data_IF_708608378416
#
_entry.id   IF_708608378416
#
_cell.length_a   1.000
_cell.length_b   1.000
_cell.length_c   1.000
_cell.angle_alpha   90.00
_cell.angle_beta   90.00
_cell.angle_gamma   90.00
#
_symmetry.space_group_name_H-M   'P 1'
#
loop_
_entity.id
_entity.type
_entity.pdbx_description
1 polymer ?
#
# COMPACT_ATOMS: atom_id res chain seq x y z
N UNK A 1 2.28 -9.06 22.14
CA UNK A 1 0.63 -9.69 22.67
C UNK A 1 -0.69 -8.71 22.28
N UNK A 2 -1.44 -9.48 21.17
CA UNK A 2 -1.98 -8.21 20.20
C UNK A 2 -3.02 -9.54 20.01
N UNK A 3 -4.39 -10.07 20.69
CA UNK A 3 -5.30 -11.11 20.65
C UNK A 3 -6.44 -10.39 20.57
N UNK A 4 -6.14 -9.05 20.38
CA UNK A 4 -7.71 -8.77 21.00
C UNK A 4 -8.41 -7.14 19.82
N UNK A 5 -9.14 -8.28 19.21
CA UNK A 5 -10.28 -7.47 18.19
C UNK A 5 -10.84 -8.84 17.49
N UNK A 6 -10.76 -10.09 18.16
CA UNK A 6 -11.49 -11.13 16.83
C UNK A 6 -13.34 -11.16 17.43
N UNK A 7 -13.88 -10.17 18.01
CA UNK A 7 -15.03 -10.65 17.63
C UNK A 7 -15.79 -9.44 17.63
N UNK A 8 -15.57 -8.08 17.52
CA UNK A 8 -16.14 -7.14 17.34
C UNK A 8 -16.90 -7.39 15.72
N UNK A 9 -16.41 -7.76 15.10
CA UNK A 9 -16.57 -7.92 13.48
C UNK A 9 -17.92 -9.15 13.33
N UNK A 10 -18.09 -10.20 14.10
CA UNK A 10 -18.65 -11.28 14.83
C UNK A 10 -20.60 -10.78 13.84
N UNK A 11 -20.76 -9.84 14.17
CA UNK A 11 -22.43 -9.50 14.16
C UNK A 11 -22.18 -7.69 13.48
N UNK A 12 -22.23 -7.58 11.81
CA UNK A 12 -22.12 -6.25 11.13
C UNK A 12 -23.40 -5.38 11.63
N UNK A 13 -24.62 -5.82 12.07
CA UNK A 13 -25.84 -5.51 12.89
C UNK A 13 -25.42 -4.77 13.82
N UNK A 14 -24.32 -4.71 14.71
CA UNK A 14 -24.35 -4.73 16.30
C UNK A 14 -23.37 -3.32 15.98
N UNK A 15 -23.75 -2.00 16.89
CA UNK A 15 -23.05 -0.63 16.72
C UNK A 15 -22.66 -0.60 18.08
N UNK A 16 -21.57 -0.28 17.92
CA UNK A 16 -20.05 0.48 19.18
C UNK A 16 -20.59 1.47 19.22
N UNK A 17 -20.12 2.05 20.79
CA UNK A 17 -20.04 3.13 20.70
C UNK A 17 -18.28 3.39 20.48
N UNK A 18 -17.89 4.17 19.72
CA UNK A 18 -16.17 4.26 19.35
C UNK A 18 -16.12 5.66 20.00
N UNK A 19 -14.64 5.54 20.12
CA UNK A 19 -13.98 6.76 20.60
C UNK A 19 -12.37 6.56 20.05
N UNK A 20 -11.97 7.85 19.46
CA UNK A 20 -10.54 7.60 19.01
C UNK A 20 -9.66 8.66 19.08
N UNK A 21 -9.12 8.46 19.68
CA UNK A 21 -8.29 9.84 19.77
C UNK A 21 -6.90 9.46 19.48
N UNK A 22 -6.31 9.99 18.55
CA UNK A 22 -4.64 10.00 18.37
C UNK A 22 -3.88 10.97 17.77
N UNK A 23 -2.18 11.04 17.97
CA UNK A 23 -1.45 12.12 17.34
C UNK A 23 -0.55 11.39 16.65
N UNK A 24 -0.46 11.55 15.15
CA UNK A 24 0.31 10.68 14.21
C UNK A 24 1.42 11.93 13.88
N UNK A 25 2.88 11.09 14.12
CA UNK A 25 3.88 12.17 13.94
C UNK A 25 4.95 11.47 12.96
N UNK A 26 5.80 11.92 12.29
CA UNK A 26 6.88 11.57 11.20
C UNK A 26 8.17 12.57 11.82
N UNK A 27 9.21 12.01 11.25
CA UNK A 27 10.26 12.88 10.81
C UNK A 27 10.79 12.61 9.53
N UNK A 28 10.35 11.73 8.87
CA UNK A 28 10.50 11.19 7.55
C UNK A 28 10.01 12.17 6.31
N UNK A 29 10.81 12.63 5.39
CA UNK A 29 10.28 13.55 4.27
C UNK A 29 9.20 12.76 4.02
N UNK A 30 8.25 13.51 3.23
CA UNK A 30 6.85 12.92 2.10
C UNK A 30 7.89 12.25 0.47
N UNK A 31 7.26 10.95 0.32
CA UNK A 31 7.61 10.76 -0.90
C UNK A 31 6.68 10.87 -1.99
N UNK A 32 7.04 11.59 -2.85
CA UNK A 32 5.69 11.67 -4.36
C UNK A 32 5.69 10.99 -5.24
N UNK A 33 4.65 10.47 -5.22
CA UNK A 33 4.91 9.17 -6.69
C UNK A 33 4.67 10.27 -8.25
N UNK A 34 4.75 11.37 -8.47
CA UNK A 34 5.00 12.42 -9.41
C UNK A 34 5.96 12.45 -9.54
N UNK A 35 7.26 12.66 -8.25
CA UNK A 35 8.32 13.02 -9.07
C UNK A 35 9.67 12.22 -8.45
N UNK A 36 9.05 11.38 -7.58
CA UNK A 36 10.08 10.52 -6.76
C UNK A 36 10.52 9.21 -6.91
N UNK A 37 9.61 8.77 -8.20
CA UNK A 37 10.08 7.32 -8.34
C UNK A 37 11.11 7.08 -9.22
N UNK A 38 11.41 5.80 -9.08
CA UNK A 38 12.68 5.30 -10.04
C UNK A 38 11.90 5.89 -11.67
N UNK A 39 13.12 6.75 -12.35
CA UNK A 39 12.73 6.76 -13.86
C UNK A 39 12.53 6.02 -14.55
N UNK A 40 13.42 4.92 -14.34
CA UNK A 40 14.04 3.60 -15.46
C UNK A 40 12.53 2.88 -14.80
N UNK A 41 12.58 2.42 -13.71
CA UNK A 41 11.10 1.37 -13.65
C UNK A 41 9.86 2.02 -14.68
N UNK A 42 9.50 3.28 -14.29
CA UNK A 42 8.52 4.05 -14.75
C UNK A 42 8.57 3.79 -16.45
N UNK A 43 9.54 4.76 -17.09
CA UNK A 43 9.81 4.37 -18.24
C UNK A 43 9.61 2.27 -19.05
N UNK A 44 10.35 1.34 -18.19
CA UNK A 44 10.41 0.49 -18.57
C UNK A 44 8.94 0.42 -18.32
N UNK A 45 7.74 0.60 -17.27
CA UNK A 45 6.78 0.16 -17.31
C UNK A 45 6.17 0.78 -18.41
N UNK A 46 6.05 1.94 -18.95
CA UNK A 46 5.04 2.21 -20.39
C UNK A 46 6.01 1.95 -21.49
N UNK A 47 7.12 1.63 -21.41
CA UNK A 47 7.48 1.02 -22.74
C UNK A 47 6.82 -0.13 -23.17
N UNK A 48 6.15 -0.83 -22.29
CA UNK A 48 5.66 -2.12 -22.21
C UNK A 48 4.43 -2.22 -22.77
N UNK A 49 4.02 -0.85 -22.94
CA UNK A 49 2.70 -0.78 -23.69
C UNK A 49 2.63 -0.65 -25.10
N UNK A 50 1.19 -0.59 -25.57
CA UNK A 50 1.34 -0.44 -27.27
C UNK A 50 0.90 1.46 -27.17
N UNK A 51 1.82 2.19 -27.72
CA UNK A 51 2.06 3.30 -28.14
C UNK A 51 1.04 3.59 -29.30
N UNK A 52 0.21 4.56 -28.58
CA UNK A 52 -0.88 5.25 -29.80
C UNK A 52 -1.46 6.49 -29.03
N UNK A 53 -2.03 7.05 -29.81
CA UNK A 53 -2.79 8.31 -29.49
C UNK A 53 -3.70 8.51 -28.37
N UNK A 54 -4.22 7.31 -28.41
CA UNK A 54 -5.48 7.18 -27.60
C UNK A 54 -5.25 6.18 -25.94
N UNK A 55 -3.94 5.68 -25.93
CA UNK A 55 -3.22 5.00 -24.72
C UNK A 55 -2.71 6.57 -23.81
N UNK A 56 -2.14 7.42 -24.90
CA UNK A 56 -1.59 8.72 -23.59
C UNK A 56 -2.47 9.92 -23.46
N UNK A 57 -3.98 9.59 -24.62
CA UNK A 57 -5.42 10.23 -23.81
C UNK A 57 -5.20 9.63 -22.40
N UNK A 58 -5.49 8.17 -22.59
CA UNK A 58 -6.06 7.68 -21.17
C UNK A 58 -5.11 7.34 -19.67
N UNK A 59 -3.86 7.96 -20.26
CA UNK A 59 -2.52 8.03 -19.19
C UNK A 59 -2.90 9.18 -18.71
N UNK A 60 -3.07 10.18 -19.38
CA UNK A 60 -3.21 11.98 -18.79
C UNK A 60 -4.55 11.69 -18.32
N UNK A 61 -5.55 11.32 -18.79
CA UNK A 61 -6.99 11.11 -17.93
C UNK A 61 -7.02 10.35 -16.75
N UNK A 62 -6.14 9.02 -16.54
CA UNK A 62 -5.95 8.23 -15.16
C UNK A 62 -5.22 8.89 -14.58
N UNK A 63 -4.65 10.05 -14.50
CA UNK A 63 -3.58 10.69 -13.98
C UNK A 63 -3.92 10.81 -12.51
N UNK A 64 -3.39 10.40 -11.57
CA UNK A 64 -4.08 10.52 -10.18
C UNK A 64 -2.43 10.97 -9.10
N UNK A 65 -2.59 12.66 -8.89
CA UNK A 65 -1.25 12.68 -7.41
C UNK A 65 -1.34 11.59 -6.14
N UNK A 66 -0.26 10.73 -5.73
CA UNK A 66 -0.78 10.35 -4.91
C UNK A 66 0.94 10.13 -3.71
N UNK A 67 0.73 10.45 -2.71
CA UNK A 67 2.32 10.73 -2.03
C UNK A 67 1.95 10.23 -0.37
N UNK A 68 2.82 9.40 -0.04
CA UNK A 68 2.73 8.92 1.25
C UNK A 68 3.80 9.74 2.50
N UNK A 69 3.53 8.99 3.32
CA UNK A 69 4.72 9.20 4.37
C UNK A 69 4.62 8.33 5.56
N UNK A 70 5.89 7.72 5.73
CA UNK A 70 6.02 6.55 7.06
C UNK A 70 6.05 7.46 8.51
N UNK A 71 5.45 7.09 9.30
CA UNK A 71 5.08 7.54 10.88
C UNK A 71 5.08 6.86 11.75
N UNK A 72 4.51 7.59 13.26
CA UNK A 72 4.03 6.39 14.38
C UNK A 72 2.89 7.48 14.37
N UNK A 73 2.15 6.63 15.17
CA UNK A 73 1.11 7.03 16.01
C UNK A 73 0.75 6.51 17.53
N UNK A 74 0.35 7.60 18.23
CA UNK A 74 -0.03 7.51 19.93
C UNK A 74 -1.48 7.11 19.88
N UNK A 75 -2.44 6.76 19.64
CA UNK A 75 -3.28 6.61 20.04
C UNK A 75 -4.32 5.85 21.47
N UNK A 76 -5.37 6.43 21.92
CA UNK A 76 -6.19 5.82 22.65
C UNK A 76 -7.48 5.61 21.86
N UNK A 77 -7.89 4.18 21.82
CA UNK A 77 -9.00 3.58 20.71
C UNK A 77 -9.81 2.98 22.53
N UNK A 78 -11.62 3.49 22.56
CA UNK A 78 -12.40 3.07 23.60
C UNK A 78 -13.38 2.72 22.71
N UNK A 79 -13.75 1.34 22.65
CA UNK A 79 -15.06 0.71 22.31
C UNK A 79 -15.78 0.18 23.77
N UNK A 80 -17.51 1.02 23.47
CA UNK A 80 -17.87 0.78 24.48
C UNK A 80 -17.22 1.17 25.64
N UNK A 81 -17.29 0.23 27.11
CA UNK A 81 -16.84 0.53 27.88
C UNK A 81 -15.39 -0.10 28.27
N UNK A 82 -14.34 -0.54 27.23
CA UNK A 82 -12.92 -0.85 27.14
C UNK A 82 -12.39 0.38 26.21
N UNK A 83 -11.53 0.48 26.87
CA UNK A 83 -10.06 1.52 26.49
C UNK A 83 -8.83 0.49 26.42
N UNK A 84 -7.84 1.33 25.39
CA UNK A 84 -6.77 0.74 24.53
C UNK A 84 -6.02 1.79 24.08
N UNK A 85 -4.62 1.43 24.72
CA UNK A 85 -3.57 2.31 24.45
C UNK A 85 -3.16 1.65 23.47
N UNK A 86 -2.43 2.43 22.43
CA UNK A 86 -1.48 1.76 21.31
C UNK A 86 -0.52 3.35 21.19
N UNK A 87 0.32 2.31 21.72
CA UNK A 87 1.83 2.73 22.01
C UNK A 87 2.59 2.83 20.69
N UNK A 88 3.72 3.74 20.36
CA UNK A 88 4.55 3.68 19.26
C UNK A 88 4.18 2.40 18.19
N UNK A 89 3.15 2.50 17.71
CA UNK A 89 2.10 2.41 16.59
C UNK A 89 2.98 2.18 15.33
N UNK A 90 3.02 1.47 14.35
CA UNK A 90 3.85 1.57 13.35
C UNK A 90 2.52 2.15 12.45
N UNK A 91 2.97 3.60 11.45
CA UNK A 91 1.72 3.95 10.79
C UNK A 91 2.53 4.93 9.78
N UNK A 92 1.32 4.72 8.79
CA UNK A 92 1.62 5.81 7.46
C UNK A 92 0.50 6.74 7.24
N UNK A 93 0.95 7.52 6.61
CA UNK A 93 -0.45 8.46 5.77
C UNK A 93 -0.27 8.02 4.58
N UNK A 94 -0.95 8.21 3.69
CA UNK A 94 -1.49 7.76 2.19
C UNK A 94 -2.51 9.17 1.76
N UNK A 95 -2.21 9.71 0.82
CA UNK A 95 -3.16 10.27 0.39
C UNK A 95 -2.99 10.17 -1.25
N UNK A 96 -4.18 10.22 -2.10
CA UNK A 96 -4.28 10.21 -3.35
C UNK A 96 -5.83 11.01 -3.75
N UNK A 97 -5.36 11.82 -4.66
CA UNK A 97 -6.22 12.88 -5.33
C UNK A 97 -6.25 12.80 -6.78
N UNK A 98 -6.97 13.06 -7.93
CA UNK A 98 -7.31 13.39 -8.99
C UNK A 98 -8.39 13.80 -9.53
N UNK A 99 -8.54 14.04 -11.07
CA UNK A 99 -9.84 14.60 -11.40
C UNK A 99 -11.25 13.50 -11.14
N UNK A 100 -10.62 12.01 -11.49
CA UNK A 100 -11.28 11.07 -11.40
C UNK A 100 -10.79 10.04 -10.93
N UNK A 101 -11.29 9.02 -9.59
CA UNK A 101 -10.69 8.69 -9.05
C UNK A 101 -11.36 6.88 -9.62
N UNK A 102 -11.21 6.14 -10.53
CA UNK A 102 -11.91 5.25 -10.95
C UNK A 102 -11.43 4.10 -10.68
N UNK A 103 -12.10 3.19 -9.79
CA UNK A 103 -11.45 1.81 -8.96
C UNK A 103 -11.27 0.62 -10.08
N UNK A 104 -12.33 0.48 -11.16
CA UNK A 104 -12.76 0.09 -12.63
C UNK A 104 -11.58 -0.20 -13.12
N UNK A 105 -10.21 1.02 -13.25
CA UNK A 105 -9.25 0.69 -14.05
C UNK A 105 -8.30 -0.20 -12.83
N UNK A 106 -8.42 -0.63 -12.55
CA UNK A 106 -7.82 -1.59 -11.11
C UNK A 106 -7.86 -3.31 -11.74
N UNK A 107 -6.67 -3.87 -12.49
CA UNK A 107 -6.86 -4.92 -12.31
C UNK A 107 -6.81 -5.63 -11.58
N UNK A 108 -5.85 -5.63 -10.74
CA UNK A 108 -5.15 -5.66 -9.36
C UNK A 108 -3.97 -5.12 -8.71
N UNK A 109 -3.73 -4.91 -7.50
CA UNK A 109 -2.37 -4.27 -6.97
C UNK A 109 -2.04 -5.23 -6.07
N UNK A 110 -0.38 -4.85 -5.12
CA UNK A 110 -0.11 -5.42 -4.05
C UNK A 110 0.47 -4.35 -3.55
N UNK A 111 0.64 -4.08 -2.42
CA UNK A 111 1.26 -3.01 -1.64
C UNK A 111 1.81 -3.27 -0.19
N UNK A 112 2.63 -3.98 -0.06
CA UNK A 112 3.88 -4.23 1.05
C UNK A 112 3.62 -3.10 2.02
N UNK A 113 3.92 -2.35 3.54
CA UNK A 113 4.21 -1.87 4.00
C UNK A 113 5.20 -2.06 5.35
N UNK A 114 6.38 -2.42 5.50
CA UNK A 114 7.31 -3.03 6.17
C UNK A 114 7.84 -1.90 7.37
N UNK A 115 7.74 -2.53 8.65
CA UNK A 115 8.74 -1.80 9.54
C UNK A 115 9.78 -2.93 10.07
N UNK A 116 11.20 -2.62 10.17
CA UNK A 116 11.96 -3.44 10.46
C UNK A 116 12.38 -2.59 11.98
N UNK A 117 13.38 -3.47 12.70
CA UNK A 117 13.85 -3.49 13.61
C UNK A 117 15.00 -2.24 13.88
N UNK A 118 15.79 -2.39 12.94
CA UNK A 118 17.01 -1.46 12.85
C UNK A 118 16.39 -0.03 12.58
N UNK A 119 14.66 0.41 12.02
CA UNK A 119 14.40 2.11 12.15
C UNK A 119 14.21 1.75 10.56
N UNK A 120 14.51 0.80 9.55
CA UNK A 120 14.19 1.04 8.44
C UNK A 120 12.82 0.62 8.26
N UNK A 121 11.87 1.92 7.27
CA UNK A 121 10.56 1.07 6.71
C UNK A 121 10.79 1.32 5.14
N UNK A 122 9.85 0.73 4.77
CA UNK A 122 9.68 0.56 3.37
C UNK A 122 7.95 0.88 3.12
N UNK A 123 7.37 1.05 1.94
CA UNK A 123 6.45 0.57 1.02
C UNK A 123 6.85 -0.04 -0.48
N UNK A 124 6.49 -0.92 -0.97
CA UNK A 124 6.60 -1.30 -1.82
C UNK A 124 5.37 -2.27 -2.65
N UNK A 125 5.40 -1.72 -3.90
CA UNK A 125 4.07 -2.52 -4.51
C UNK A 125 4.43 -2.49 -6.25
N UNK A 126 3.22 -3.48 -6.49
CA UNK A 126 2.89 -3.57 -8.02
C UNK A 126 1.93 -3.05 -8.72
N UNK A 127 1.51 -3.03 -9.23
CA UNK A 127 0.32 -2.45 -9.87
C UNK A 127 0.20 -2.51 -11.27
N UNK A 128 -0.92 -3.52 -11.30
CA UNK A 128 -1.63 -3.77 -12.79
C UNK A 128 -3.07 -2.86 -13.36
N UNK A 129 -3.07 -1.49 -13.67
CA UNK A 129 -3.87 -1.06 -14.10
C UNK A 129 -3.84 -0.95 -15.81
N UNK A 130 -4.56 -2.04 -16.18
CA UNK A 130 -4.10 -2.17 -17.80
C UNK A 130 -4.27 -1.18 -18.91
N UNK A 131 -5.33 0.01 -18.08
CA UNK A 131 -5.52 1.42 -18.86
C UNK A 131 -4.53 2.31 -18.97
N UNK A 132 -3.41 1.86 -18.34
CA UNK A 132 -2.36 2.94 -18.03
C UNK A 132 -0.89 1.85 -17.81
N UNK A 133 -0.73 0.79 -17.57
CA UNK A 133 0.32 -0.04 -16.67
C UNK A 133 -0.25 -1.53 -16.41
N UNK A 134 0.43 -2.40 -17.96
CA UNK A 134 0.19 -3.56 -17.08
C UNK A 134 1.09 -4.46 -16.34
N UNK A 135 2.34 -4.10 -15.91
CA UNK A 135 2.96 -4.07 -14.48
C UNK A 135 3.86 -2.96 -14.13
N UNK A 136 3.00 -1.96 -13.51
CA UNK A 136 4.18 -0.47 -12.82
C UNK A 136 4.86 -1.35 -10.98
N UNK A 137 6.15 -1.65 -10.91
CA UNK A 137 6.78 -1.89 -10.28
C UNK A 137 6.80 -0.43 -9.43
N UNK A 138 6.45 -0.12 -8.09
CA UNK A 138 6.85 1.42 -7.09
C UNK A 138 7.19 0.98 -5.48
N UNK A 139 7.68 2.25 -5.31
CA UNK A 139 7.16 2.13 -3.86
C UNK A 139 8.76 3.07 -3.15
N UNK A 140 9.07 2.85 -2.24
CA UNK A 140 10.38 3.39 -1.15
C UNK A 140 10.69 2.60 -0.35
N UNK A 141 12.00 3.09 0.03
CA UNK A 141 12.59 2.79 1.38
C UNK A 141 13.16 4.05 2.22
N UNK A 142 12.87 4.30 3.73
CA UNK A 142 13.80 4.87 4.35
C UNK A 142 14.68 4.47 5.00
N UNK A 143 15.59 4.82 5.04
CA UNK A 143 16.76 4.53 5.71
C UNK A 143 16.93 4.96 7.61
N UNK A 144 17.17 4.33 8.42
CA UNK A 144 16.82 4.53 9.73
C UNK A 144 17.48 6.01 9.97
N UNK A 145 18.50 7.01 9.03
CA UNK A 145 18.94 8.15 9.25
C UNK A 145 18.00 9.36 8.68
N UNK A 146 16.34 8.50 7.81
CA UNK A 146 15.56 9.08 7.53
C UNK A 146 15.84 9.32 5.33
N UNK A 147 16.78 8.63 5.08
CA UNK A 147 17.25 8.89 3.61
C UNK A 147 16.29 8.39 3.38
N UNK A 148 15.88 8.68 1.73
CA UNK A 148 14.65 8.02 0.60
C UNK A 148 15.63 7.67 -0.45
N UNK A 149 15.16 6.24 -0.41
CA UNK A 149 15.48 5.31 -1.72
C UNK A 149 14.17 4.99 -2.61
N UNK A 150 14.16 5.58 -3.50
CA UNK A 150 12.76 4.45 -4.49
C UNK A 150 12.83 3.08 -4.87
N UNK A 151 12.17 2.28 -5.46
CA UNK A 151 12.55 0.87 -5.47
C UNK A 151 13.25 1.26 -7.23
N UNK A 152 14.16 0.07 -7.27
CA UNK A 152 14.88 0.18 -8.43
C UNK A 152 14.42 -1.34 -9.16
N UNK A 153 13.73 -2.56 -8.54
CA UNK A 153 13.13 -3.64 -9.01
C UNK A 153 12.30 -4.08 -8.05
N UNK A 154 11.80 -5.23 -8.50
CA UNK A 154 11.08 -5.97 -7.55
C UNK A 154 10.68 -7.30 -8.65
N UNK A 155 10.77 -8.52 -7.58
CA UNK A 155 10.52 -9.73 -8.35
C UNK A 155 9.08 -10.16 -8.09
N UNK A 156 8.12 -9.48 -7.22
CA UNK A 156 6.78 -9.99 -7.00
C UNK A 156 5.86 -9.66 -8.59
N UNK A 157 5.28 -10.98 -8.74
CA UNK A 157 4.76 -11.46 -10.22
C UNK A 157 3.08 -11.79 -9.49
N UNK A 158 2.22 -10.74 -9.75
CA UNK A 158 0.67 -10.68 -9.82
C UNK A 158 0.39 -11.52 -10.15
N UNK A 159 0.50 -12.23 -11.07
CA UNK A 159 0.05 -13.31 -11.66
C UNK A 159 0.38 -14.80 -11.08
N UNK A 160 1.45 -14.70 -10.21
CA UNK A 160 1.89 -15.71 -9.68
C UNK A 160 0.93 -15.93 -7.79
N UNK A 161 0.16 -14.32 -7.54
CA UNK A 161 -0.04 -14.17 -6.50
C UNK A 161 -1.33 -13.05 -6.30
N UNK A 162 -2.26 -14.56 -6.29
CA UNK A 162 -3.98 -13.66 -6.55
C UNK A 162 -4.43 -13.61 -7.32
N UNK A 163 -4.33 -14.19 -8.84
CA UNK A 163 -4.72 -14.18 -10.19
C UNK A 163 -6.30 -14.72 -9.99
N UNK A 164 -6.84 -15.29 -9.11
CA UNK A 164 -8.18 -16.47 -9.35
C UNK A 164 -8.71 -15.40 -8.13
N UNK A 165 -8.35 -14.50 -7.78
CA UNK A 165 -9.21 -13.49 -6.55
C UNK A 165 -8.85 -14.34 -4.98
N UNK A 166 -8.08 -14.84 -5.00
CA UNK A 166 -7.30 -15.95 -3.39
C UNK A 166 -6.02 -15.71 -3.34
N UNK A 167 -5.37 -14.16 -3.07
CA UNK A 167 -3.91 -14.43 -2.79
C UNK A 167 -3.35 -15.51 -1.75
N UNK A 168 -1.87 -15.72 -1.85
CA UNK A 168 -1.43 -16.79 -1.32
C UNK A 168 -1.02 -16.18 0.42
N UNK A 169 -0.95 -17.17 1.57
CA UNK A 169 -0.62 -16.51 2.83
C UNK A 169 0.74 -16.88 3.25
N UNK A 170 1.34 -17.59 2.65
CA UNK A 170 2.90 -17.85 2.63
C UNK A 170 3.45 -17.74 1.23
N UNK A 171 4.17 -16.77 1.18
CA UNK A 171 4.67 -16.40 -0.06
C UNK A 171 6.68 -15.45 0.54
N UNK A 172 7.12 -15.56 -0.57
CA UNK A 172 8.44 -14.44 -0.53
C UNK A 172 8.41 -13.71 -1.64
N UNK A 173 9.36 -12.66 -1.92
CA UNK A 173 9.84 -11.69 -2.89
C UNK A 173 11.09 -11.17 -2.41
N UNK A 174 11.55 -10.35 -3.04
CA UNK A 174 12.95 -9.33 -3.16
C UNK A 174 12.70 -8.09 -4.35
N UNK A 175 13.13 -7.61 -3.47
CA UNK A 175 13.14 -6.10 -4.72
C UNK A 175 14.82 -5.37 -3.87
N UNK A 176 14.88 -3.95 -4.75
CA UNK A 176 16.24 -3.64 -4.09
C UNK A 176 15.77 -2.08 -4.27
N UNK A 177 16.39 -1.34 -3.40
CA UNK A 177 16.49 0.00 -3.35
C UNK A 177 18.00 0.66 -2.69
N UNK A 178 18.48 2.05 -3.15
CA UNK A 178 19.64 2.58 -2.69
C UNK A 178 20.63 1.29 -2.69
N UNK A 179 20.93 0.57 -3.60
CA UNK A 179 21.93 -0.30 -3.95
C UNK A 179 21.87 -1.77 -3.21
N UNK A 180 20.73 -1.67 -2.00
CA UNK A 180 20.66 -2.83 -1.31
C UNK A 180 19.49 -3.89 -1.62
N UNK A 181 19.65 -4.99 -1.50
CA UNK A 181 18.40 -6.19 -2.17
C UNK A 181 17.70 -6.27 -0.43
N UNK A 182 16.75 -6.37 -0.78
CA UNK A 182 15.88 -6.70 0.56
C UNK A 182 15.00 -7.87 0.03
N UNK A 183 15.11 -9.37 1.25
CA UNK A 183 14.50 -10.70 1.02
C UNK A 183 13.21 -10.40 1.74
N UNK A 184 11.81 -10.68 2.02
CA UNK A 184 11.12 -10.79 2.50
C UNK A 184 10.11 -11.75 2.20
N UNK A 185 9.64 -12.89 3.29
CA UNK A 185 9.09 -13.88 3.89
C UNK A 185 7.51 -12.81 4.56
N UNK A 186 6.62 -13.69 3.73
CA UNK A 186 5.28 -13.02 4.14
C UNK A 186 4.25 -14.28 4.69
N UNK A 187 3.97 -14.06 5.76
CA UNK A 187 3.33 -15.28 6.89
C UNK A 187 1.93 -14.32 6.92
N UNK A 188 0.71 -14.84 6.69
CA UNK A 188 -0.49 -14.11 6.82
C UNK A 188 -1.35 -14.35 7.99
N UNK A 189 -1.23 -13.68 9.61
CA UNK A 189 -1.78 -13.81 10.31
C UNK A 189 -3.02 -13.28 10.35
N UNK A 190 -3.20 -12.14 9.95
CA UNK A 190 -4.47 -11.69 9.85
C UNK A 190 -5.31 -11.35 8.52
N UNK A 191 -6.45 -11.37 7.90
CA UNK A 191 -6.95 -10.80 6.65
C UNK A 191 -8.20 -9.82 7.54
N UNK A 192 -8.59 -8.96 6.48
CA UNK A 192 -9.50 -8.12 6.61
C UNK A 192 -10.00 -7.83 5.45
N UNK A 193 -11.43 -7.86 4.72
CA UNK A 193 -12.18 -7.95 3.32
C UNK A 193 -12.87 -6.83 3.44
N UNK A 194 -12.79 -6.12 2.73
CA UNK A 194 -13.93 -4.83 2.35
C UNK A 194 -13.93 -4.55 1.03
N UNK A 195 -14.94 -3.84 0.51
CA UNK A 195 -15.22 -3.33 -0.79
C UNK A 195 -15.23 -2.11 -1.16
N UNK A 196 -14.29 -1.69 -2.22
CA UNK A 196 -14.33 0.06 -2.26
C UNK A 196 -14.76 0.18 -3.21
N UNK A 197 -15.04 1.52 -3.51
CA UNK A 197 -15.86 1.92 -4.55
C UNK A 197 -17.24 2.23 -4.30
N UNK A 198 -18.17 2.79 -5.31
CA UNK A 198 -19.62 3.24 -5.12
C UNK A 198 -20.63 1.79 -5.48
N UNK A 199 -19.87 1.32 -6.43
CA UNK A 199 -20.43 0.13 -6.48
C UNK A 199 -19.82 -1.21 -6.26
N UNK A 200 -19.04 -1.15 -5.15
CA UNK A 200 -17.78 -2.34 -4.82
C UNK A 200 -17.18 -3.18 -6.12
N UNK A 201 -16.54 -2.05 -6.87
CA UNK A 201 -15.85 -2.47 -8.16
C UNK A 201 -14.82 -3.20 -7.43
N UNK A 202 -14.04 -2.46 -6.31
CA UNK A 202 -12.76 -3.29 -6.09
C UNK A 202 -13.03 -4.17 -4.68
N UNK A 203 -12.63 -5.09 -4.79
CA UNK A 203 -12.18 -6.10 -3.26
C UNK A 203 -10.84 -5.93 -2.96
N UNK A 204 -10.69 -5.44 -1.73
CA UNK A 204 -9.16 -5.27 -0.91
C UNK A 204 -9.53 -6.05 0.15
N UNK A 205 -7.96 -6.84 0.24
CA UNK A 205 -7.56 -7.63 1.34
C UNK A 205 -6.41 -7.33 1.96
N UNK A 206 -6.54 -6.53 3.09
CA UNK A 206 -6.09 -6.34 3.94
C UNK A 206 -4.93 -7.25 4.94
N UNK A 207 -3.68 -7.51 4.78
CA UNK A 207 -3.47 -8.59 5.69
C UNK A 207 -2.17 -8.38 6.45
#
# INVERSE_FOLDING_TARGET
MAYFMWWLHINPAKQYRVTFNGVWTSNLPIFNFDTDLNPDLLASAIANEPWTLGYFRTLKKAHQSHYEQMGQMEATLAVDTETYKLTNMAAFRDHSFGRERDWDLMHRYVFHMLYLEDGTTAAVGVICQPATCSVLQTGYVYSPSGEVCPVEWCDFQLYQHGECGRPPRDYAFRFKAGGRVFCVEVVVEHESVHYVGWRWEARMVER
#
